data_IF_706945906470
#
_entry.id   IF_706945906470
#
_cell.length_a   1.000
_cell.length_b   1.000
_cell.length_c   1.000
_cell.angle_alpha   90.00
_cell.angle_beta   90.00
_cell.angle_gamma   90.00
#
_symmetry.space_group_name_H-M   'P 1'
#
loop_
_entity.id
_entity.type
_entity.pdbx_description
1 polymer ?
#
# COMPACT_ATOMS: atom_id res chain seq x y z
N UNK A 1 -17.62 22.29 -35.76
CA UNK A 1 -16.74 21.57 -36.85
C UNK A 1 -15.64 21.07 -35.77
N UNK A 2 -15.84 19.81 -35.36
CA UNK A 2 -15.07 18.85 -34.33
C UNK A 2 -14.21 18.16 -34.98
N UNK A 3 -13.39 18.31 -35.76
CA UNK A 3 -12.44 17.16 -36.51
C UNK A 3 -12.03 16.94 -35.54
N UNK A 4 -11.88 15.21 -34.35
CA UNK A 4 -10.60 14.95 -34.13
C UNK A 4 -10.78 13.25 -34.54
N UNK A 5 -9.55 13.41 -35.47
CA UNK A 5 -8.97 12.08 -35.64
C UNK A 5 -7.92 11.15 -34.88
N UNK A 6 -8.40 10.24 -33.82
CA UNK A 6 -7.66 10.00 -33.04
C UNK A 6 -7.49 8.01 -33.63
N UNK A 7 -6.33 8.03 -33.93
CA UNK A 7 -5.80 6.59 -34.05
C UNK A 7 -4.99 6.29 -32.72
N UNK A 8 -5.03 5.52 -32.01
CA UNK A 8 -3.91 5.03 -30.81
C UNK A 8 -3.84 3.85 -31.26
N UNK A 9 -2.56 3.65 -32.49
CA UNK A 9 -2.22 1.99 -32.42
C UNK A 9 -1.21 1.76 -31.18
N UNK A 10 -1.93 0.56 -30.74
CA UNK A 10 -0.76 -0.08 -29.60
C UNK A 10 0.01 -0.49 -30.20
N UNK A 11 1.55 -0.53 -29.91
CA UNK A 11 2.81 -1.12 -29.73
C UNK A 11 4.15 -0.34 -29.17
N UNK A 12 4.29 -1.47 -27.90
CA UNK A 12 5.92 -1.36 -27.13
C UNK A 12 6.55 0.06 -27.06
N UNK A 13 7.17 -0.22 -25.58
CA UNK A 13 8.82 0.34 -25.35
C UNK A 13 9.51 0.93 -26.84
N UNK A 14 9.07 2.51 -26.35
CA UNK A 14 10.73 3.49 -26.39
C UNK A 14 10.78 3.99 -25.11
N UNK A 15 12.12 3.97 -24.55
CA UNK A 15 13.17 4.83 -23.62
C UNK A 15 13.45 6.48 -24.24
N UNK A 16 12.09 7.09 -24.34
CA UNK A 16 12.33 8.65 -24.89
C UNK A 16 12.42 8.77 -23.74
N UNK A 17 14.03 9.53 -23.94
CA UNK A 17 14.50 10.97 -23.31
C UNK A 17 13.73 12.04 -23.75
N UNK A 18 12.75 12.29 -22.92
CA UNK A 18 12.02 13.96 -23.85
C UNK A 18 12.33 15.08 -22.73
N UNK A 19 13.87 15.87 -23.10
CA UNK A 19 14.37 16.64 -22.60
C UNK A 19 13.73 18.07 -23.38
N UNK A 20 12.75 18.00 -24.18
CA UNK A 20 11.84 19.01 -24.64
C UNK A 20 10.67 18.72 -24.08
N UNK A 21 10.33 20.14 -23.37
CA UNK A 21 9.42 20.81 -22.70
C UNK A 21 7.96 20.79 -23.55
N UNK A 22 7.63 19.35 -23.83
CA UNK A 22 6.54 19.51 -24.87
C UNK A 22 5.12 20.60 -24.04
N UNK A 23 5.33 21.91 -24.31
CA UNK A 23 3.84 22.71 -24.00
C UNK A 23 2.74 22.71 -24.83
N UNK A 24 1.67 21.69 -24.82
CA UNK A 24 0.66 20.80 -25.08
C UNK A 24 -0.42 21.59 -25.17
N UNK A 25 -0.59 22.90 -26.06
CA UNK A 25 -1.70 24.16 -26.09
C UNK A 25 -3.08 23.24 -26.53
N UNK A 26 -3.63 22.67 -25.80
CA UNK A 26 -4.85 22.89 -26.18
C UNK A 26 -6.29 23.41 -25.99
N UNK A 27 -6.02 24.20 -26.40
CA UNK A 27 -7.01 25.67 -26.68
C UNK A 27 -8.58 25.02 -26.89
N UNK A 28 -9.30 25.02 -26.05
CA UNK A 28 -10.86 24.49 -26.23
C UNK A 28 -11.52 26.16 -26.70
N UNK A 29 -11.41 26.67 -27.59
CA UNK A 29 -12.31 27.91 -28.04
C UNK A 29 -13.43 27.63 -28.34
N UNK A 30 -14.51 28.59 -27.35
CA UNK A 30 -15.39 28.52 -27.66
C UNK A 30 -15.53 30.25 -27.82
N UNK A 31 -15.17 30.31 -29.11
CA UNK A 31 -15.16 31.56 -29.94
C UNK A 31 -16.85 31.97 -30.45
N UNK A 32 -17.28 33.26 -29.52
CA UNK A 32 -18.69 33.24 -30.11
C UNK A 32 -18.42 35.16 -30.68
N UNK A 33 -17.66 35.66 -30.04
CA UNK A 33 -17.59 37.23 -30.15
C UNK A 33 -16.67 37.78 -31.44
N UNK A 34 -16.02 36.92 -32.23
CA UNK A 34 -14.44 37.12 -32.51
C UNK A 34 -15.71 37.28 -33.73
N UNK A 35 -16.39 36.49 -34.43
CA UNK A 35 -16.94 36.31 -35.68
C UNK A 35 -17.98 38.25 -35.88
N UNK A 36 -18.23 39.00 -35.07
CA UNK A 36 -18.85 39.96 -35.29
C UNK A 36 -18.16 41.02 -35.85
N UNK A 37 -16.72 40.94 -36.12
CA UNK A 37 -16.07 41.83 -37.09
C UNK A 37 -15.84 41.76 -37.98
N UNK A 38 -15.80 40.14 -38.89
CA UNK A 38 -15.71 39.32 -39.84
C UNK A 38 -16.99 39.58 -40.83
N UNK A 39 -18.23 39.36 -40.27
CA UNK A 39 -19.73 39.60 -40.97
C UNK A 39 -20.10 40.71 -41.21
N UNK A 40 -19.12 41.82 -41.44
CA UNK A 40 -19.25 43.22 -42.07
C UNK A 40 -19.14 42.89 -43.71
N UNK A 41 -18.74 41.76 -44.19
CA UNK A 41 -18.15 41.84 -45.70
C UNK A 41 -18.94 40.33 -46.37
N UNK A 42 -19.86 40.00 -46.12
CA UNK A 42 -20.34 38.37 -46.29
C UNK A 42 -21.96 38.60 -46.57
N UNK A 43 -22.24 39.03 -47.62
CA UNK A 43 -23.35 39.31 -48.11
C UNK A 43 -24.49 38.25 -48.77
N UNK A 44 -23.88 36.88 -47.58
CA UNK A 44 -24.67 35.88 -47.49
C UNK A 44 -24.82 34.95 -46.12
N UNK A 45 -26.59 34.83 -46.43
CA UNK A 45 -27.24 34.29 -45.39
C UNK A 45 -28.09 34.78 -43.73
N UNK A 46 -29.38 35.05 -43.63
CA UNK A 46 -29.56 35.97 -42.89
C UNK A 46 -29.45 34.96 -41.21
N UNK A 47 -28.37 34.84 -40.98
CA UNK A 47 -28.64 35.08 -39.24
C UNK A 47 -27.94 36.10 -38.72
N UNK A 48 -29.49 36.39 -38.09
CA UNK A 48 -29.49 37.79 -37.78
C UNK A 48 -28.78 37.25 -35.94
N UNK A 49 -27.52 38.11 -35.97
CA UNK A 49 -26.93 38.14 -34.89
C UNK A 49 -27.61 38.72 -33.29
N UNK A 50 -27.88 38.48 -32.21
CA UNK A 50 -28.80 38.10 -31.19
C UNK A 50 -27.86 39.72 -30.35
N UNK A 51 -28.58 40.84 -29.70
CA UNK A 51 -27.92 41.74 -28.84
C UNK A 51 -27.12 41.06 -28.36
N UNK A 52 -25.96 42.23 -27.70
CA UNK A 52 -25.01 41.32 -26.66
C UNK A 52 -25.36 41.10 -25.61
N UNK A 53 -26.66 42.06 -24.78
CA UNK A 53 -27.61 41.44 -23.45
C UNK A 53 -28.01 40.56 -24.11
N UNK A 54 -28.92 39.64 -24.44
CA UNK A 54 -28.78 38.68 -24.56
C UNK A 54 -27.84 37.22 -24.97
N UNK A 55 -26.71 37.98 -25.45
CA UNK A 55 -25.69 36.61 -25.26
C UNK A 55 -25.08 36.49 -23.68
N UNK A 56 -24.83 38.00 -23.00
CA UNK A 56 -24.53 38.32 -21.35
C UNK A 56 -25.32 37.25 -20.50
N UNK A 57 -26.38 37.72 -20.74
CA UNK A 57 -27.84 36.62 -20.01
C UNK A 57 -27.66 35.22 -20.00
N UNK A 58 -27.43 34.81 -21.65
CA UNK A 58 -26.94 33.23 -21.85
C UNK A 58 -25.91 32.82 -21.28
N UNK A 59 -24.63 33.69 -21.36
CA UNK A 59 -23.52 33.30 -20.76
C UNK A 59 -24.23 33.15 -19.33
N UNK A 60 -24.58 34.11 -18.53
CA UNK A 60 -24.69 34.07 -16.88
C UNK A 60 -24.92 32.78 -16.16
N UNK A 61 -25.90 32.32 -17.23
CA UNK A 61 -26.64 31.10 -16.43
C UNK A 61 -25.98 29.28 -17.04
N UNK A 62 -25.28 29.63 -17.78
CA UNK A 62 -24.48 28.84 -18.12
C UNK A 62 -23.60 27.98 -17.62
N UNK A 63 -23.36 26.65 -17.54
CA UNK A 63 -22.02 26.00 -16.46
C UNK A 63 -21.84 24.90 -17.73
N UNK A 64 -19.89 25.60 -17.37
CA UNK A 64 -18.86 24.54 -18.17
C UNK A 64 -18.55 22.90 -17.36
N UNK A 65 -18.85 21.97 -17.57
CA UNK A 65 -18.26 20.70 -16.60
C UNK A 65 -17.78 20.38 -17.54
N UNK A 66 -16.59 19.85 -17.23
CA UNK A 66 -15.26 18.80 -17.85
C UNK A 66 -15.31 17.70 -16.92
N UNK A 67 -15.66 16.54 -17.35
CA UNK A 67 -15.33 15.34 -16.58
C UNK A 67 -13.56 14.61 -17.28
N UNK A 68 -12.72 14.27 -16.37
CA UNK A 68 -11.53 13.53 -16.90
C UNK A 68 -11.10 12.60 -16.93
N UNK A 69 -10.63 11.38 -17.18
CA UNK A 69 -9.92 10.14 -16.20
C UNK A 69 -8.61 10.81 -15.81
N UNK A 70 -8.46 10.52 -14.17
CA UNK A 70 -7.24 10.95 -13.68
C UNK A 70 -7.20 9.04 -12.99
N UNK A 71 -5.64 8.93 -13.22
CA UNK A 71 -5.14 7.57 -12.61
C UNK A 71 -4.45 7.78 -11.08
N UNK A 72 -4.67 6.72 -10.25
CA UNK A 72 -3.88 6.49 -9.02
C UNK A 72 -3.14 5.28 -8.57
N UNK A 73 -2.10 5.39 -7.62
CA UNK A 73 -1.74 4.03 -7.31
C UNK A 73 -2.13 3.45 -5.76
N UNK A 74 -2.85 1.73 -6.24
CA UNK A 74 -3.51 1.87 -5.21
C UNK A 74 -2.70 0.67 -4.34
N UNK A 75 -2.25 0.56 -3.09
CA UNK A 75 -0.82 0.00 -2.43
C UNK A 75 -2.08 -0.91 -1.91
N UNK A 76 -3.52 -1.37 -1.73
CA UNK A 76 -4.07 -3.00 -1.19
C UNK A 76 -4.47 -3.35 -2.13
N UNK A 77 -4.29 -3.23 -3.62
CA UNK A 77 -4.88 -4.56 -4.82
C UNK A 77 -3.46 -4.83 -4.58
N UNK A 78 -3.22 -6.62 -4.37
CA UNK A 78 -1.92 -7.01 -4.90
C UNK A 78 -2.18 -8.32 -5.90
N UNK A 79 -3.84 -8.20 -6.60
CA UNK A 79 -4.16 -8.71 -7.34
C UNK A 79 -3.86 -9.27 -8.75
N UNK A 80 -3.18 -8.46 -8.96
CA UNK A 80 -2.48 -8.50 -10.62
C UNK A 80 -1.66 -7.45 -10.97
N UNK A 81 -0.17 -7.03 -11.46
CA UNK A 81 0.35 -6.52 -11.71
C UNK A 81 -0.24 -5.13 -12.26
N UNK A 82 -1.57 -4.89 -13.20
CA UNK A 82 -1.98 -4.37 -13.87
C UNK A 82 -3.05 -3.97 -13.04
N UNK A 83 -3.71 -4.56 -12.23
CA UNK A 83 -4.66 -3.65 -11.21
C UNK A 83 -3.90 -2.92 -9.95
N UNK A 84 -2.66 -2.49 -10.10
CA UNK A 84 -1.98 -1.86 -9.29
C UNK A 84 -2.28 -0.07 -9.79
N UNK A 85 -2.57 0.27 -10.75
CA UNK A 85 -3.12 1.65 -11.08
C UNK A 85 -4.48 1.54 -11.96
N UNK A 86 -5.13 2.32 -11.12
CA UNK A 86 -6.48 2.58 -11.07
C UNK A 86 -6.86 3.82 -11.71
N UNK A 87 -8.01 3.61 -12.54
CA UNK A 87 -8.74 4.91 -13.35
C UNK A 87 -9.56 5.45 -12.66
N UNK A 88 -10.17 6.13 -12.31
CA UNK A 88 -11.36 7.18 -12.12
C UNK A 88 -11.77 8.50 -13.14
N UNK A 89 -13.11 8.60 -13.32
CA UNK A 89 -13.26 9.22 -13.59
C UNK A 89 -13.58 10.80 -12.58
N UNK A 90 -12.81 11.87 -12.44
CA UNK A 90 -12.87 13.28 -11.77
C UNK A 90 -13.82 14.15 -12.55
N UNK A 91 -15.08 14.41 -12.22
CA UNK A 91 -15.97 15.22 -12.46
C UNK A 91 -16.13 16.76 -11.41
N UNK A 92 -15.03 17.08 -10.63
CA UNK A 92 -15.46 18.21 -9.49
C UNK A 92 -14.68 19.28 -10.70
N UNK A 93 -14.45 19.28 -11.67
CA UNK A 93 -13.83 20.38 -12.72
C UNK A 93 -15.19 21.35 -13.46
N UNK A 94 -15.68 22.06 -13.10
CA UNK A 94 -16.60 23.19 -13.27
C UNK A 94 -16.16 24.61 -12.89
N UNK A 95 -17.29 25.43 -14.10
CA UNK A 95 -16.95 26.27 -14.41
C UNK A 95 -18.49 27.27 -14.35
N UNK A 96 -18.73 28.11 -13.81
CA UNK A 96 -19.66 29.01 -13.91
C UNK A 96 -19.59 29.86 -14.96
N UNK A 97 -20.44 30.46 -16.22
CA UNK A 97 -19.65 31.01 -17.32
C UNK A 97 -20.14 32.29 -17.05
N UNK A 98 -19.38 33.42 -16.91
CA UNK A 98 -19.18 35.01 -17.13
C UNK A 98 -19.32 35.66 -18.45
N UNK A 99 -20.14 36.58 -18.61
CA UNK A 99 -19.80 37.07 -20.02
C UNK A 99 -18.72 38.22 -19.98
N UNK A 100 -18.57 38.85 -18.56
CA UNK A 100 -17.58 39.82 -18.56
C UNK A 100 -16.23 39.50 -17.95
N UNK A 101 -16.20 38.19 -17.74
CA UNK A 101 -14.38 37.15 -17.39
C UNK A 101 -14.75 36.54 -17.93
N UNK A 102 -12.61 35.97 -18.48
CA UNK A 102 -12.07 35.27 -19.11
C UNK A 102 -11.66 34.30 -17.79
N UNK A 103 -12.41 33.12 -17.82
CA UNK A 103 -11.56 32.41 -16.74
C UNK A 103 -10.50 31.18 -18.03
N UNK A 104 -9.86 30.57 -16.95
CA UNK A 104 -8.11 30.15 -16.88
C UNK A 104 -8.58 29.17 -16.38
N UNK A 105 -8.22 27.69 -16.88
CA UNK A 105 -7.68 26.71 -16.20
C UNK A 105 -6.28 26.53 -16.66
N UNK A 106 -5.30 26.61 -15.91
CA UNK A 106 -3.92 24.92 -15.69
C UNK A 106 -4.11 23.98 -15.16
N UNK A 107 -4.09 22.62 -15.33
CA UNK A 107 -4.33 21.51 -15.06
C UNK A 107 -3.07 20.73 -15.41
N UNK A 108 -2.12 20.02 -14.07
CA UNK A 108 -1.03 20.11 -14.42
C UNK A 108 -0.88 18.23 -14.27
N UNK A 109 -0.57 17.92 -15.15
CA UNK A 109 -0.01 16.61 -15.45
C UNK A 109 1.42 15.99 -15.23
N UNK A 110 0.95 15.26 -13.72
CA UNK A 110 2.65 14.70 -13.93
C UNK A 110 2.71 13.31 -14.01
N UNK A 111 4.55 13.21 -14.28
CA UNK A 111 4.33 11.48 -14.15
C UNK A 111 4.80 11.14 -13.17
N UNK A 112 4.05 9.94 -12.66
CA UNK A 112 4.48 9.33 -11.31
C UNK A 112 5.06 8.21 -11.46
N UNK A 113 5.77 7.65 -10.54
CA UNK A 113 6.73 5.92 -10.73
C UNK A 113 6.40 4.98 -9.58
N UNK A 114 5.79 4.05 -9.68
CA UNK A 114 5.77 3.13 -8.78
C UNK A 114 6.70 2.04 -9.34
N UNK A 115 7.49 1.61 -7.75
CA UNK A 115 7.84 0.24 -7.53
C UNK A 115 7.50 -0.44 -6.53
N UNK A 116 7.21 -1.70 -7.24
CA UNK A 116 6.79 -2.93 -6.28
C UNK A 116 7.72 -3.94 -6.70
N UNK A 117 7.64 -4.53 -5.15
CA UNK A 117 8.47 -5.57 -4.77
C UNK A 117 6.59 -6.98 -4.20
N UNK A 118 6.44 -7.40 -5.02
CA UNK A 118 5.11 -8.31 -4.81
C UNK A 118 5.05 -9.75 -4.32
N UNK A 119 5.97 -10.13 -5.13
CA UNK A 119 6.57 -11.30 -5.30
C UNK A 119 7.06 -12.52 -4.04
N UNK A 120 6.63 -13.55 -3.94
CA UNK A 120 6.78 -14.15 -2.84
C UNK A 120 8.17 -14.41 -2.68
N UNK A 121 9.07 -14.36 -3.72
CA UNK A 121 10.19 -15.18 -3.64
C UNK A 121 11.27 -13.57 -4.44
N UNK A 122 11.25 -12.44 -3.35
CA UNK A 122 12.33 -11.71 -3.55
C UNK A 122 13.86 -11.68 -3.86
N UNK A 123 14.06 -12.06 -4.80
CA UNK A 123 15.72 -11.95 -4.80
C UNK A 123 16.44 -10.65 -5.82
N UNK A 124 15.36 -9.39 -5.00
CA UNK A 124 15.44 -8.08 -5.23
C UNK A 124 15.43 -7.60 -6.82
N UNK A 125 13.96 -8.62 -7.26
CA UNK A 125 13.50 -8.28 -8.74
C UNK A 125 12.19 -6.99 -7.92
N UNK A 126 12.45 -5.64 -8.49
CA UNK A 126 11.70 -5.02 -8.70
C UNK A 126 10.99 -5.01 -9.87
N UNK A 127 9.48 -4.54 -9.85
CA UNK A 127 8.90 -3.92 -10.90
C UNK A 127 8.51 -2.44 -11.01
N UNK A 128 9.17 -1.73 -12.01
CA UNK A 128 8.70 -0.42 -12.15
C UNK A 128 7.76 0.09 -13.06
N UNK A 129 6.33 1.05 -12.60
CA UNK A 129 5.43 1.50 -13.34
C UNK A 129 5.58 2.73 -13.78
N UNK A 130 5.34 3.60 -14.74
CA UNK A 130 5.23 4.79 -14.37
C UNK A 130 3.98 5.09 -14.90
N UNK A 131 3.20 6.07 -14.37
CA UNK A 131 1.41 6.41 -15.13
C UNK A 131 1.23 8.21 -14.43
N UNK A 132 0.63 8.44 -15.31
CA UNK A 132 0.06 9.90 -15.35
C UNK A 132 -0.82 10.29 -14.36
N UNK A 133 -0.75 10.88 -13.14
CA UNK A 133 -1.65 11.74 -12.79
C UNK A 133 -1.95 13.25 -12.65
N UNK A 134 -3.27 13.73 -12.47
CA UNK A 134 -3.65 15.32 -12.26
C UNK A 134 -3.37 15.37 -10.76
N UNK A 135 -2.31 16.22 -10.71
CA UNK A 135 -1.94 16.62 -9.09
C UNK A 135 -2.27 17.94 -8.76
N UNK A 136 -2.18 18.77 -9.71
CA UNK A 136 -2.91 20.21 -9.62
C UNK A 136 -3.23 20.44 -10.05
N UNK A 137 -4.89 21.54 -10.21
CA UNK A 137 -5.75 22.10 -10.77
C UNK A 137 -5.55 23.85 -10.13
N UNK A 138 -4.78 24.98 -11.13
CA UNK A 138 -5.08 26.57 -10.86
C UNK A 138 -5.99 27.01 -11.67
N UNK A 139 -7.32 27.54 -11.40
CA UNK A 139 -8.26 28.52 -11.46
C UNK A 139 -6.84 30.06 -11.86
N UNK A 140 -7.39 30.93 -13.16
CA UNK A 140 -7.93 32.15 -12.90
C UNK A 140 -8.57 33.14 -13.82
N UNK A 141 -9.04 34.30 -13.19
CA UNK A 141 -10.22 34.82 -13.42
C UNK A 141 -9.25 36.38 -14.27
N UNK A 142 -9.43 36.38 -15.50
CA UNK A 142 -9.36 37.68 -15.98
C UNK A 142 -10.39 38.37 -16.61
N UNK A 143 -10.30 39.68 -16.69
CA UNK A 143 -10.98 40.39 -17.33
C UNK A 143 -11.34 40.12 -18.85
N UNK A 144 -12.78 40.28 -19.71
CA UNK A 144 -12.85 39.31 -20.65
C UNK A 144 -12.40 40.50 -21.76
N UNK A 145 -12.06 40.37 -22.78
CA UNK A 145 -11.52 41.31 -24.00
C UNK A 145 -11.98 40.58 -25.40
N UNK A 146 -12.22 41.51 -26.22
CA UNK A 146 -12.67 41.33 -27.06
C UNK A 146 -11.59 41.11 -28.32
N UNK A 147 -10.41 41.25 -27.59
CA UNK A 147 -9.59 41.36 -28.67
C UNK A 147 -9.25 39.29 -28.75
N UNK A 148 -9.19 38.74 -27.29
CA UNK A 148 -8.76 37.07 -27.31
C UNK A 148 -9.78 36.60 -27.85
N UNK A 149 -11.37 37.07 -27.52
CA UNK A 149 -12.35 35.93 -28.53
C UNK A 149 -12.52 34.80 -27.19
N UNK A 150 -11.77 34.59 -26.05
CA UNK A 150 -12.74 33.27 -25.47
C UNK A 150 -12.97 33.83 -24.10
N UNK A 151 -13.83 33.51 -23.64
CA UNK A 151 -14.41 33.01 -21.99
C UNK A 151 -14.01 32.32 -21.26
N UNK A 152 -13.58 30.72 -21.85
CA UNK A 152 -12.75 29.87 -21.03
C UNK A 152 -11.70 29.72 -21.71
N UNK A 153 -10.39 29.46 -21.07
CA UNK A 153 -9.46 28.61 -21.69
C UNK A 153 -8.41 27.56 -20.60
N UNK A 154 -8.63 26.19 -21.57
CA UNK A 154 -7.61 25.17 -20.43
C UNK A 154 -6.44 24.97 -21.00
N UNK A 155 -5.65 25.27 -19.92
CA UNK A 155 -4.02 24.89 -20.51
C UNK A 155 -3.70 23.58 -19.77
N UNK A 156 -3.24 22.32 -20.76
CA UNK A 156 -2.72 21.50 -19.96
C UNK A 156 -1.26 21.50 -19.91
N UNK A 157 -0.71 21.47 -18.98
CA UNK A 157 0.73 21.09 -18.57
C UNK A 157 1.53 20.24 -18.15
N UNK A 158 2.24 19.53 -18.38
CA UNK A 158 3.20 18.52 -17.95
C UNK A 158 4.10 19.33 -16.96
N UNK A 159 4.40 18.73 -15.67
CA UNK A 159 5.45 19.00 -14.60
C UNK A 159 6.30 18.02 -14.98
N UNK A 160 7.67 18.51 -14.41
CA UNK A 160 8.56 17.74 -14.72
C UNK A 160 9.22 17.18 -13.37
N UNK A 161 8.57 17.37 -12.13
CA UNK A 161 8.28 16.58 -10.85
C UNK A 161 7.77 15.12 -11.53
N UNK A 162 8.28 14.41 -10.55
CA UNK A 162 7.56 12.93 -10.40
C UNK A 162 7.69 12.48 -8.87
N UNK A 163 6.57 12.22 -8.33
CA UNK A 163 6.32 11.22 -6.94
C UNK A 163 6.46 9.64 -6.97
N UNK A 164 7.33 9.13 -6.17
CA UNK A 164 7.97 7.48 -6.30
C UNK A 164 7.11 7.16 -5.62
N UNK A 165 6.18 5.85 -5.53
CA UNK A 165 5.89 5.04 -4.86
C UNK A 165 6.37 3.85 -4.49
N UNK A 166 6.20 3.12 -3.68
CA UNK A 166 6.82 2.41 -3.39
C UNK A 166 5.88 1.25 -2.55
N UNK A 167 5.97 -0.02 -3.50
CA UNK A 167 4.90 -1.33 -2.26
C UNK A 167 6.04 -2.28 -2.42
N UNK A 168 5.98 -3.10 -0.98
CA UNK A 168 6.81 -3.67 -0.41
C UNK A 168 6.11 -4.83 -0.10
N UNK A 169 5.83 -6.11 -0.40
CA UNK A 169 5.17 -7.22 0.24
C UNK A 169 6.52 -8.06 1.43
N UNK A 170 5.53 -8.34 2.22
CA UNK A 170 6.62 -9.27 3.16
C UNK A 170 6.76 -10.40 2.45
N UNK A 171 8.46 -10.47 2.10
CA UNK A 171 8.75 -11.83 1.21
C UNK A 171 8.83 -12.90 2.72
N UNK A 172 9.13 -14.41 2.05
CA UNK A 172 8.84 -15.97 2.34
C UNK A 172 10.51 -15.65 3.47
N UNK A 173 11.26 -15.28 2.21
CA UNK A 173 12.79 -15.42 2.75
C UNK A 173 13.05 -14.04 4.46
N UNK A 174 12.48 -13.21 4.10
CA UNK A 174 12.10 -12.00 5.05
C UNK A 174 11.59 -12.66 6.28
N UNK A 175 10.73 -13.15 5.93
CA UNK A 175 9.93 -14.30 7.20
C UNK A 175 11.24 -15.39 8.19
N UNK A 176 11.75 -15.72 6.93
CA UNK A 176 12.51 -16.83 7.66
C UNK A 176 13.82 -16.64 8.03
N UNK A 177 14.63 -15.06 7.71
CA UNK A 177 15.48 -14.39 7.92
C UNK A 177 15.40 -14.23 9.36
N UNK A 178 13.97 -13.12 9.81
CA UNK A 178 13.47 -12.89 10.97
C UNK A 178 13.61 -14.21 11.91
N UNK A 179 12.54 -15.47 11.65
CA UNK A 179 12.56 -16.38 12.21
C UNK A 179 14.04 -17.21 12.73
N UNK A 180 15.26 -16.98 11.70
CA UNK A 180 16.71 -17.41 11.71
C UNK A 180 17.23 -16.29 12.48
N UNK A 181 16.90 -15.49 12.53
CA UNK A 181 17.36 -14.41 13.94
C UNK A 181 16.84 -14.58 15.06
N UNK A 182 15.74 -14.90 15.09
CA UNK A 182 14.70 -14.66 16.35
C UNK A 182 15.51 -16.35 17.08
N UNK A 183 15.74 -17.60 16.22
CA UNK A 183 16.61 -18.60 16.82
C UNK A 183 17.78 -18.52 17.24
N UNK A 184 18.65 -17.41 16.54
CA UNK A 184 20.05 -17.97 16.96
C UNK A 184 20.17 -17.05 18.11
N UNK A 185 19.22 -15.93 18.44
CA UNK A 185 18.84 -14.84 19.66
C UNK A 185 18.77 -15.89 21.01
N UNK A 186 17.56 -16.31 20.75
CA UNK A 186 17.70 -17.54 21.37
C UNK A 186 18.23 -18.64 22.26
N UNK A 187 19.24 -19.49 20.98
CA UNK A 187 19.79 -19.93 21.29
C UNK A 187 21.43 -19.51 21.93
N UNK A 188 21.38 -18.06 21.73
CA UNK A 188 22.61 -17.55 22.50
C UNK A 188 22.32 -17.51 23.87
N UNK A 189 21.30 -16.70 24.07
CA UNK A 189 20.80 -17.20 25.40
C UNK A 189 20.42 -18.07 25.92
N UNK A 190 20.33 -19.37 26.05
CA UNK A 190 20.45 -20.47 26.17
C UNK A 190 21.19 -20.94 27.16
N UNK A 191 22.56 -20.78 25.58
CA UNK A 191 23.98 -20.97 25.74
C UNK A 191 24.54 -20.20 27.14
N UNK A 192 24.44 -19.15 27.42
CA UNK A 192 24.66 -18.01 28.38
C UNK A 192 23.85 -18.83 29.51
N UNK A 193 23.02 -19.53 30.08
CA UNK A 193 22.13 -19.79 30.85
C UNK A 193 22.72 -21.44 31.39
N UNK A 194 22.99 -22.23 30.00
CA UNK A 194 23.91 -23.44 30.25
C UNK A 194 25.44 -23.43 30.46
N UNK A 195 25.37 -22.16 30.30
CA UNK A 195 27.49 -21.97 30.47
C UNK A 195 27.34 -20.92 31.68
N UNK A 196 26.33 -20.79 32.25
CA UNK A 196 26.34 -20.08 33.51
C UNK A 196 26.26 -21.53 34.77
N UNK A 197 25.38 -22.45 34.70
CA UNK A 197 25.41 -23.06 34.99
C UNK A 197 26.42 -24.60 34.89
N UNK A 198 26.91 -24.67 34.00
CA UNK A 198 28.00 -25.74 33.93
C UNK A 198 29.56 -25.13 34.38
N UNK A 199 29.62 -23.91 34.47
CA UNK A 199 30.23 -23.14 34.96
C UNK A 199 30.39 -23.47 36.66
N UNK A 200 29.32 -23.01 37.69
CA UNK A 200 29.45 -23.56 38.97
C UNK A 200 29.24 -24.71 39.19
N UNK A 201 28.85 -25.44 38.42
CA UNK A 201 29.26 -27.09 38.70
C UNK A 201 30.65 -27.76 38.54
N UNK A 202 31.28 -27.47 37.45
CA UNK A 202 32.75 -27.40 37.56
C UNK A 202 33.34 -26.47 38.80
N UNK A 203 33.46 -25.38 39.15
CA UNK A 203 33.73 -24.89 40.02
C UNK A 203 33.69 -25.71 41.56
N UNK A 204 32.26 -26.71 41.44
CA UNK A 204 32.26 -27.04 42.84
C UNK A 204 32.93 -28.37 42.61
N UNK A 205 33.04 -29.38 41.48
CA UNK A 205 33.57 -30.44 40.68
C UNK A 205 35.27 -30.08 41.74
N UNK A 206 35.84 -29.19 41.02
CA UNK A 206 37.41 -28.63 41.11
C UNK A 206 37.84 -28.68 42.65
N UNK A 207 36.46 -28.12 43.71
CA UNK A 207 36.67 -27.36 45.02
C UNK A 207 36.68 -29.12 45.56
N UNK A 208 35.53 -29.61 45.12
CA UNK A 208 35.59 -30.82 45.93
C UNK A 208 37.01 -32.12 45.95
N UNK A 209 37.28 -31.97 44.56
CA UNK A 209 39.12 -32.76 44.58
C UNK A 209 39.69 -31.85 45.22
N UNK A 210 40.00 -30.15 45.27
CA UNK A 210 41.07 -29.58 46.05
C UNK A 210 41.13 -30.04 47.68
N UNK A 211 39.88 -29.92 47.80
CA UNK A 211 39.21 -29.86 49.30
C UNK A 211 38.64 -31.41 50.05
N UNK A 212 39.10 -32.32 49.03
CA UNK A 212 39.31 -33.22 50.10
C UNK A 212 40.63 -33.50 50.73
N UNK A 213 40.31 -32.89 52.02
CA UNK A 213 41.68 -33.16 53.36
C UNK A 213 40.82 -34.69 53.80
N UNK A 214 42.19 -35.29 52.93
CA UNK A 214 42.18 -37.06 53.50
C UNK A 214 41.79 -37.03 54.77
N UNK A 215 40.66 -37.56 55.17
CA UNK A 215 40.29 -37.99 56.65
C UNK A 215 41.23 -39.01 56.95
N UNK A 216 42.08 -38.66 58.04
CA UNK A 216 43.05 -39.32 58.45
C UNK A 216 42.29 -40.43 58.85
N UNK A 217 42.96 -41.58 58.56
CA UNK A 217 42.23 -42.94 58.80
C UNK A 217 42.08 -43.22 60.14
N UNK A 218 41.05 -42.59 60.91
CA UNK A 218 41.02 -42.90 62.03
C UNK A 218 39.81 -44.56 62.03
N UNK A 219 41.13 -45.40 62.05
CA UNK A 219 40.41 -46.61 62.49
C UNK A 219 39.24 -46.62 62.91
N UNK A 220 38.19 -46.98 62.65
CA UNK A 220 36.74 -47.18 63.45
C UNK A 220 35.99 -48.35 62.94
N UNK A 221 35.94 -49.73 63.51
CA UNK A 221 35.25 -51.10 63.74
C UNK A 221 34.21 -50.19 64.45
N UNK A 222 33.38 -49.78 63.03
CA UNK A 222 31.86 -49.16 63.37
C UNK A 222 31.42 -49.55 62.16
N UNK A 223 31.69 -50.66 61.48
CA UNK A 223 30.58 -50.83 60.70
C UNK A 223 29.74 -51.82 61.33
N UNK A 224 29.15 -50.69 61.08
CA UNK A 224 27.44 -51.49 61.98
C UNK A 224 26.14 -50.65 62.06
N UNK A 225 26.16 -49.76 61.71
CA UNK A 225 25.12 -48.68 61.72
C UNK A 225 24.44 -47.79 60.43
N UNK A 226 24.55 -48.30 59.13
CA UNK A 226 23.96 -47.95 57.82
C UNK A 226 23.86 -48.80 56.95
N UNK A 227 23.32 -49.88 56.97
CA UNK A 227 22.31 -50.27 56.49
C UNK A 227 20.33 -50.12 56.49
N UNK A 228 20.36 -49.00 57.46
CA UNK A 228 18.62 -49.49 57.26
C UNK A 228 18.18 -47.84 56.87
N UNK A 229 18.85 -47.07 55.99
CA UNK A 229 18.15 -45.75 55.30
C UNK A 229 18.27 -46.26 53.64
N UNK A 230 18.25 -46.97 53.30
CA UNK A 230 18.03 -47.68 51.94
C UNK A 230 16.62 -47.81 51.78
N UNK A 231 16.11 -47.83 52.54
CA UNK A 231 14.77 -48.62 52.19
C UNK A 231 13.58 -47.25 52.05
N UNK A 232 13.95 -46.16 52.88
CA UNK A 232 12.91 -45.25 52.61
C UNK A 232 13.20 -44.03 51.21
N UNK A 233 14.15 -44.21 50.63
CA UNK A 233 14.42 -42.99 49.39
C UNK A 233 13.98 -43.73 48.30
N UNK A 234 14.09 -44.94 47.75
CA UNK A 234 13.23 -46.20 46.77
C UNK A 234 11.59 -45.96 46.95
N UNK A 235 11.12 -45.49 48.07
CA UNK A 235 9.94 -45.36 48.36
C UNK A 235 9.19 -44.21 47.89
N UNK A 236 9.98 -42.99 48.04
CA UNK A 236 9.98 -41.39 47.86
C UNK A 236 9.68 -41.27 46.16
N UNK A 237 10.65 -41.93 45.79
CA UNK A 237 10.83 -41.91 44.21
C UNK A 237 9.42 -42.38 43.30
N UNK A 238 9.03 -43.48 43.73
CA UNK A 238 8.43 -44.33 43.35
C UNK A 238 6.65 -43.78 42.88
N UNK A 239 6.37 -43.01 44.05
CA UNK A 239 5.51 -42.19 44.02
C UNK A 239 5.10 -40.75 43.54
N UNK A 240 6.24 -39.86 43.50
CA UNK A 240 6.75 -39.18 42.51
C UNK A 240 6.48 -39.10 40.74
N UNK A 241 7.16 -40.40 40.89
CA UNK A 241 7.24 -40.44 39.02
C UNK A 241 5.51 -41.20 38.66
N UNK A 242 4.96 -42.08 39.30
CA UNK A 242 3.22 -41.98 39.33
C UNK A 242 2.67 -40.75 38.82
N UNK A 243 2.55 -40.04 39.76
CA UNK A 243 1.74 -38.89 40.00
C UNK A 243 1.95 -37.77 38.55
N UNK A 244 3.12 -37.69 38.47
CA UNK A 244 3.79 -36.72 36.95
C UNK A 244 3.28 -37.60 35.42
N UNK A 245 3.42 -38.99 35.71
CA UNK A 245 2.90 -39.85 34.43
C UNK A 245 1.06 -39.42 34.12
N UNK A 246 0.64 -39.42 35.17
CA UNK A 246 -0.99 -39.41 35.32
C UNK A 246 -1.73 -37.67 35.11
N UNK A 247 -0.80 -36.88 35.52
CA UNK A 247 -0.97 -35.47 35.01
C UNK A 247 -0.72 -35.22 33.95
N UNK A 248 0.35 -35.58 33.11
CA UNK A 248 0.59 -35.84 31.70
C UNK A 248 -0.21 -36.19 30.24
N UNK A 249 -0.93 -37.41 30.89
CA UNK A 249 -2.16 -37.76 30.24
C UNK A 249 -3.34 -36.94 30.16
N UNK A 250 -3.90 -36.37 31.51
CA UNK A 250 -4.74 -35.70 31.67
C UNK A 250 -4.69 -34.71 30.86
N UNK A 251 -3.60 -33.38 30.82
CA UNK A 251 -3.25 -32.72 30.07
C UNK A 251 -3.63 -32.93 28.30
N UNK A 252 -2.78 -34.45 28.03
CA UNK A 252 -3.08 -35.11 26.19
C UNK A 252 -4.64 -34.91 25.53
N UNK A 253 -5.39 -35.06 27.41
CA UNK A 253 -6.63 -35.41 26.64
C UNK A 253 -8.52 -34.26 26.49
N UNK A 254 -7.62 -33.01 27.05
CA UNK A 254 -8.12 -31.93 27.34
C UNK A 254 -7.65 -30.84 26.21
N UNK A 255 -6.89 -31.21 25.31
CA UNK A 255 -6.43 -30.43 24.07
C UNK A 255 -7.13 -30.91 22.24
N UNK A 256 -7.74 -31.66 22.33
CA UNK A 256 -8.51 -32.60 21.24
C UNK A 256 -10.29 -31.83 21.77
N UNK A 257 -10.03 -30.76 21.73
CA UNK A 257 -11.62 -30.51 20.92
C UNK A 257 -11.12 -29.67 20.11
N UNK A 258 -11.54 -30.30 18.85
CA UNK A 258 -11.66 -30.23 17.33
C UNK A 258 -13.11 -29.03 17.20
N UNK A 259 -12.76 -28.23 17.00
CA UNK A 259 -14.04 -27.69 16.66
C UNK A 259 -14.34 -27.43 15.13
N UNK A 260 -15.67 -28.35 15.41
CA UNK A 260 -16.60 -28.48 14.33
C UNK A 260 -17.31 -27.62 13.00
N UNK A 261 -16.16 -28.26 11.94
CA UNK A 261 -16.08 -27.39 11.18
C UNK A 261 -17.71 -27.37 10.09
N UNK A 262 -18.80 -26.94 11.06
CA UNK A 262 -20.36 -26.40 10.72
C UNK A 262 -21.15 -25.81 10.69
N UNK A 263 -20.47 -24.27 10.86
CA UNK A 263 -21.55 -23.11 10.76
C UNK A 263 -20.99 -22.15 10.16
N UNK A 264 -20.14 -21.95 8.84
CA UNK A 264 -19.81 -21.13 8.01
C UNK A 264 -21.09 -20.63 6.56
N UNK A 265 -22.41 -21.34 6.45
CA UNK A 265 -22.73 -20.65 5.63
C UNK A 265 -23.99 -19.82 5.38
N UNK A 266 -24.42 -19.58 6.88
CA UNK A 266 -25.55 -18.68 7.27
C UNK A 266 -25.36 -17.15 6.68
N UNK A 267 -24.45 -16.58 6.38
CA UNK A 267 -24.28 -15.10 6.94
C UNK A 267 -23.93 -14.72 5.24
N UNK A 268 -24.15 -15.03 3.94
CA UNK A 268 -24.16 -14.30 2.86
C UNK A 268 -25.14 -14.21 2.11
N UNK A 269 -26.62 -14.46 2.45
CA UNK A 269 -27.94 -14.69 2.00
C UNK A 269 -28.55 -13.07 2.25
N UNK A 270 -28.27 -12.32 2.87
CA UNK A 270 -29.04 -11.07 3.16
C UNK A 270 -28.78 -9.99 3.00
N UNK A 271 -28.16 -9.54 1.84
CA UNK A 271 -28.07 -8.09 0.48
C UNK A 271 -28.00 -8.60 -0.58
N UNK A 272 -28.02 -9.45 -1.31
CA UNK A 272 -28.90 -9.24 -2.69
C UNK A 272 -30.35 -9.46 -2.88
N UNK A 273 -31.25 -8.73 -2.59
CA UNK A 273 -32.44 -7.92 -2.67
C UNK A 273 -32.55 -6.31 -2.36
N UNK A 274 -32.01 -5.65 -3.11
CA UNK A 274 -32.25 -3.99 -3.39
C UNK A 274 -31.55 -3.81 -3.95
N UNK A 275 -32.04 -3.97 -6.03
CA UNK A 275 -31.55 -3.15 -6.70
C UNK A 275 -32.38 -3.73 -8.07
N UNK A 276 -33.63 -3.41 -8.27
CA UNK A 276 -34.66 -3.60 -9.16
C UNK A 276 -35.74 -2.77 -8.60
N UNK A 277 -35.50 -1.51 -8.93
CA UNK A 277 -36.33 -0.68 -9.12
C UNK A 277 -35.88 0.99 -9.94
#
# INVERSE_FOLDING_TARGET
MIHQEERFANNHQGMFSFRSAIRLHLIIQISQRSSLKEQQNQTVSQGQCKDQSAIDNYFENEKFNFAFVNTFFDFTDFKTEESAIKYFIDDTFFFELEASKAKKQNIFLQLQEATMEDDYLQFGQKKLKQFHQVVNQRSYDDGYQDEKGYIVAIYLRLDSSYNMYRRKVYSVLELLGDLGGLYRSLYIIGLWFVGSIAHHLFLSDVMNKIYQVRKPIENDESLQRQNNTNNTVSKLQNETTNEIENRFAQFSKSQIHVRNPSNLNAMQNKQTNNLTN
#
